data_IF_856628257132
#
_entry.id   IF_856628257132
#
_cell.length_a   1.000
_cell.length_b   1.000
_cell.length_c   1.000
_cell.angle_alpha   90.00
_cell.angle_beta   90.00
_cell.angle_gamma   90.00
#
_symmetry.space_group_name_H-M   'P 1'
#
loop_
_entity.id
_entity.type
_entity.pdbx_description
1 polymer ?
#
# COMPACT_ATOMS: atom_id res chain seq x y z
N UNK A 1 1.68 13.67 -21.77
CA UNK A 1 2.53 12.78 -20.22
C UNK A 1 2.99 11.48 -21.14
N UNK A 2 4.03 11.50 -21.08
CA UNK A 2 4.29 10.08 -21.94
C UNK A 2 4.43 8.68 -21.38
N UNK A 3 3.55 7.79 -21.98
CA UNK A 3 3.42 6.61 -21.37
C UNK A 3 4.85 5.82 -21.88
N UNK A 4 5.61 5.99 -20.56
CA UNK A 4 6.74 4.84 -20.94
C UNK A 4 5.55 3.67 -20.14
N UNK A 5 5.37 2.78 -20.70
CA UNK A 5 5.08 1.31 -20.93
C UNK A 5 6.37 0.76 -20.48
N UNK A 6 6.93 0.93 -19.13
CA UNK A 6 7.61 -0.25 -18.73
C UNK A 6 7.11 -1.36 -18.66
N UNK A 7 7.37 -2.88 -19.74
CA UNK A 7 7.01 -3.62 -19.65
C UNK A 7 7.32 -4.16 -18.47
N UNK A 8 5.93 -4.49 -17.72
CA UNK A 8 6.28 -5.06 -16.15
C UNK A 8 6.02 -6.58 -16.60
N UNK A 9 5.98 -7.09 -17.56
CA UNK A 9 5.88 -8.54 -18.04
C UNK A 9 5.43 -9.38 -16.91
N UNK A 10 4.48 -9.52 -16.98
CA UNK A 10 3.98 -10.26 -15.52
C UNK A 10 4.06 -10.06 -14.03
N UNK A 11 4.55 -9.41 -13.78
CA UNK A 11 4.48 -8.68 -12.16
C UNK A 11 2.84 -8.71 -11.29
N UNK A 12 2.84 -9.08 -10.36
CA UNK A 12 1.70 -9.23 -9.68
C UNK A 12 1.95 -8.23 -8.43
N UNK A 13 0.72 -7.35 -8.02
CA UNK A 13 0.60 -6.88 -7.05
C UNK A 13 -0.31 -7.27 -5.86
N UNK A 14 0.85 -7.16 -4.47
CA UNK A 14 -0.03 -7.84 -3.46
C UNK A 14 -0.43 -5.98 -2.54
N UNK A 15 -1.81 -6.47 -2.18
CA UNK A 15 -2.40 -5.85 -1.24
C UNK A 15 -2.89 -6.62 0.36
N UNK A 16 -1.84 -5.87 1.09
CA UNK A 16 -2.19 -6.87 2.22
C UNK A 16 -3.56 -5.73 3.35
N UNK A 17 -4.06 -6.23 3.48
CA UNK A 17 -5.66 -5.04 4.31
C UNK A 17 -6.53 -4.38 2.62
N UNK A 18 -8.07 -4.73 2.92
CA UNK A 18 -8.60 -3.76 2.23
C UNK A 18 -9.96 -3.13 3.41
N UNK A 19 -9.00 -2.44 4.05
CA UNK A 19 -9.71 -0.95 4.11
C UNK A 19 -9.75 0.01 3.50
N UNK A 20 -9.99 1.12 3.64
CA UNK A 20 -10.22 2.57 2.94
C UNK A 20 -9.19 2.73 2.45
N UNK A 21 -7.61 2.77 2.79
CA UNK A 21 -6.34 2.68 1.96
C UNK A 21 -6.43 1.52 1.10
N UNK A 22 -6.31 0.45 1.32
CA UNK A 22 -6.28 -0.96 0.47
C UNK A 22 -7.14 -0.53 -0.84
N UNK A 23 -8.31 -0.62 -0.12
CA UNK A 23 -9.09 -0.13 -1.74
C UNK A 23 -8.54 0.96 -2.91
N UNK A 24 -8.17 2.39 -1.95
CA UNK A 24 -8.45 3.15 -3.04
C UNK A 24 -6.59 2.75 -3.58
N UNK A 25 -5.60 2.33 -3.39
CA UNK A 25 -4.27 1.23 -3.82
C UNK A 25 -4.91 0.82 -4.67
N UNK A 26 -5.63 -0.08 -4.59
CA UNK A 26 -6.13 -0.85 -5.55
C UNK A 26 -7.01 0.19 -7.06
N UNK A 27 -7.77 0.92 -6.41
CA UNK A 27 -8.50 1.79 -7.55
C UNK A 27 -7.67 2.60 -8.09
N UNK A 28 -6.07 2.74 -7.51
CA UNK A 28 -5.15 3.67 -8.32
C UNK A 28 -4.26 2.61 -9.07
N UNK A 29 -3.82 1.30 -9.07
CA UNK A 29 -3.33 0.72 -9.87
C UNK A 29 -4.06 -0.14 -11.05
N UNK A 30 -5.76 -0.08 -11.00
CA UNK A 30 -6.40 -0.21 -12.07
C UNK A 30 -6.42 1.17 -12.71
N UNK A 31 -6.56 2.21 -12.42
CA UNK A 31 -6.57 3.40 -13.35
C UNK A 31 -5.33 3.32 -14.23
N UNK A 32 -4.18 3.20 -13.45
CA UNK A 32 -2.82 3.40 -14.11
C UNK A 32 -2.53 2.01 -15.17
N UNK A 33 -2.64 0.57 -14.42
CA UNK A 33 -3.06 -0.73 -15.12
C UNK A 33 -0.99 -0.18 -15.36
N UNK A 34 -0.22 -0.93 -14.13
CA UNK A 34 1.17 -0.53 -13.84
C UNK A 34 0.95 -2.10 -13.35
N UNK A 35 -0.11 -3.28 -12.87
CA UNK A 35 0.15 -4.36 -13.10
C UNK A 35 -1.00 -5.20 -13.30
N UNK A 36 -1.03 -6.07 -13.98
CA UNK A 36 -2.12 -7.03 -15.10
C UNK A 36 -2.61 -7.53 -14.18
N UNK A 37 -2.34 -8.20 -12.99
CA UNK A 37 -2.75 -8.63 -12.10
C UNK A 37 -2.28 -7.89 -10.33
N UNK A 38 -3.83 -8.23 -9.51
CA UNK A 38 -3.41 -7.24 -8.26
C UNK A 38 -4.31 -8.76 -7.22
N UNK A 39 -3.33 -9.17 -6.46
CA UNK A 39 -4.04 -10.01 -5.41
C UNK A 39 -3.99 -9.08 -4.06
N UNK A 40 -5.37 -9.54 -3.51
CA UNK A 40 -5.77 -8.47 -2.43
C UNK A 40 -5.89 -9.48 -0.90
N UNK A 41 -5.21 -9.40 -0.35
CA UNK A 41 -5.27 -10.29 1.23
C UNK A 41 -6.61 -9.12 2.36
N UNK A 42 -7.31 -10.03 2.31
CA UNK A 42 -8.27 -9.26 3.04
C UNK A 42 -8.03 -10.09 4.98
N UNK A 43 -7.76 -10.82 5.34
CA UNK A 43 -6.95 -11.15 6.27
C UNK A 43 -8.26 -11.50 7.61
N UNK A 44 -9.61 -11.15 7.27
CA UNK A 44 -10.25 -11.02 8.14
C UNK A 44 -12.30 -11.24 7.24
N UNK A 45 -12.66 -11.76 7.99
CA UNK A 45 -14.13 -12.06 6.88
C UNK A 45 -14.89 -10.88 6.97
N UNK A 46 -14.86 -10.66 5.43
CA UNK A 46 -15.64 -9.45 5.20
C UNK A 46 -16.39 -9.60 4.43
N UNK A 47 -17.59 -9.59 4.54
CA UNK A 47 -18.68 -9.94 3.69
C UNK A 47 -19.02 -11.65 3.44
N UNK A 48 -19.92 -12.37 3.09
CA UNK A 48 -20.45 -13.62 3.04
C UNK A 48 -19.85 -13.96 1.75
N UNK A 49 -19.85 -13.45 0.95
CA UNK A 49 -19.57 -13.23 -0.60
C UNK A 49 -18.33 -12.85 -1.31
N UNK A 50 -17.83 -13.13 -2.55
CA UNK A 50 -17.14 -12.23 -3.72
C UNK A 50 -18.13 -11.12 -4.16
N UNK A 51 -19.53 -11.19 -4.30
CA UNK A 51 -20.28 -9.92 -4.58
C UNK A 51 -20.19 -8.99 -3.21
N UNK A 52 -20.61 -9.41 -2.60
CA UNK A 52 -20.26 -8.41 -0.97
C UNK A 52 -18.84 -7.84 -1.28
N UNK A 53 -17.80 -8.23 -1.72
CA UNK A 53 -16.27 -7.90 -1.63
C UNK A 53 -16.78 -6.39 -2.72
N UNK A 54 -17.36 -7.31 -3.67
CA UNK A 54 -17.51 -6.02 -4.97
C UNK A 54 -17.82 -5.03 -4.73
N UNK A 55 -19.39 -5.02 -4.02
CA UNK A 55 -19.84 -4.28 -3.54
C UNK A 55 -19.06 -3.46 -2.62
N UNK A 56 -18.15 -3.78 -1.98
CA UNK A 56 -17.02 -2.88 -0.77
C UNK A 56 -16.02 -2.48 -1.37
N UNK A 57 -15.80 -2.94 -2.70
CA UNK A 57 -14.95 -2.54 -3.99
C UNK A 57 -15.04 -1.31 -4.47
N UNK A 58 -16.68 -1.53 -5.07
CA UNK A 58 -17.07 -0.48 -5.84
C UNK A 58 -17.14 0.88 -4.78
N UNK A 59 -17.44 0.80 -3.76
CA UNK A 59 -17.72 2.18 -3.04
C UNK A 59 -17.23 2.63 -1.65
N UNK A 60 -17.01 3.45 -1.53
CA UNK A 60 -16.17 4.56 -0.44
C UNK A 60 -17.34 5.26 0.29
N UNK A 61 -16.88 5.40 1.64
CA UNK A 61 -18.32 6.33 1.88
C UNK A 61 -17.44 7.78 1.92
N UNK A 62 -16.03 8.03 1.74
CA UNK A 62 -15.42 9.50 1.80
C UNK A 62 -14.94 9.57 0.38
N UNK A 63 -14.53 9.22 -0.79
CA UNK A 63 -14.08 9.23 -1.86
C UNK A 63 -14.86 8.36 -3.21
N UNK A 64 -16.06 8.38 -2.65
CA UNK A 64 -17.30 7.99 -3.66
C UNK A 64 -17.28 6.26 -4.56
N UNK A 65 -17.36 6.41 -6.03
CA UNK A 65 -17.58 5.08 -6.23
C UNK A 65 -16.57 5.10 -7.16
N UNK A 66 -15.80 3.71 -7.39
CA UNK A 66 -15.09 3.21 -8.41
C UNK A 66 -14.86 3.85 -9.75
N UNK A 67 -16.68 3.79 -10.34
CA UNK A 67 -16.66 4.32 -12.10
C UNK A 67 -16.80 5.52 -11.99
N UNK A 68 -16.69 6.30 -10.84
CA UNK A 68 -16.97 7.72 -10.98
C UNK A 68 -15.42 8.02 -10.98
N UNK A 69 -14.42 7.57 -9.97
CA UNK A 69 -13.08 7.60 -10.05
C UNK A 69 -12.09 7.23 -10.98
N UNK A 70 -12.49 6.32 -11.85
CA UNK A 70 -11.91 5.92 -13.49
C UNK A 70 -12.72 6.69 -14.62
N UNK A 71 -13.99 7.04 -14.39
CA UNK A 71 -14.52 7.96 -15.74
C UNK A 71 -15.55 9.12 -15.53
N UNK A 72 -15.21 9.57 -14.59
CA UNK A 72 -16.13 10.81 -13.82
C UNK A 72 -17.69 10.63 -14.00
N UNK A 73 -18.47 11.29 -14.74
CA UNK A 73 -19.57 11.47 -15.01
C UNK A 73 -20.39 10.12 -16.09
N UNK A 74 -19.38 9.67 -17.08
CA UNK A 74 -19.08 8.71 -18.08
C UNK A 74 -19.33 7.10 -16.63
N UNK A 75 -20.97 6.79 -16.02
CA UNK A 75 -20.91 5.53 -15.56
C UNK A 75 -20.94 4.70 -16.66
N UNK A 76 -19.93 3.39 -16.46
CA UNK A 76 -20.41 2.30 -16.58
C UNK A 76 -20.16 1.17 -15.77
N UNK A 77 -20.46 -0.12 -15.64
CA UNK A 77 -20.51 -1.29 -14.71
C UNK A 77 -18.80 -1.08 -15.21
N UNK A 78 -18.13 -1.04 -13.84
CA UNK A 78 -16.65 -1.59 -13.87
C UNK A 78 -15.87 -2.97 -13.35
N UNK A 79 -16.96 -3.45 -12.44
CA UNK A 79 -16.26 -5.19 -12.22
C UNK A 79 -17.45 -5.70 -12.71
N UNK A 80 -16.85 -7.14 -13.27
CA UNK A 80 -17.27 -8.22 -13.84
C UNK A 80 -16.88 -9.88 -13.67
N UNK A 81 -17.04 -10.35 -14.42
CA UNK A 81 -16.68 -11.88 -14.08
C UNK A 81 -15.95 -12.25 -12.77
N UNK A 82 -16.92 -12.08 -11.80
CA UNK A 82 -16.65 -12.77 -10.48
C UNK A 82 -17.25 -14.09 -10.19
N UNK A 83 -16.11 -14.34 -10.08
CA UNK A 83 -15.87 -16.42 -9.61
C UNK A 83 -15.57 -16.61 -8.07
N UNK A 84 -16.48 -17.16 -7.44
CA UNK A 84 -16.84 -17.03 -5.81
C UNK A 84 -15.78 -18.47 -5.90
N UNK A 85 -15.50 -19.08 -6.74
CA UNK A 85 -14.69 -20.39 -6.08
C UNK A 85 -12.89 -19.62 -6.79
N UNK A 86 -12.72 -19.54 -7.45
CA UNK A 86 -11.67 -18.53 -7.80
C UNK A 86 -10.88 -18.06 -6.92
N UNK A 87 -11.83 -17.20 -5.86
CA UNK A 87 -11.63 -15.65 -5.04
C UNK A 87 -11.64 -14.50 -6.48
N UNK A 88 -11.90 -14.27 -7.62
CA UNK A 88 -11.42 -13.31 -8.75
C UNK A 88 -12.37 -12.96 -9.07
N UNK A 89 -12.71 -11.21 -9.69
CA UNK A 89 -13.25 -10.71 -10.31
C UNK A 89 -12.44 -9.54 -11.41
N UNK A 90 -13.18 -9.11 -12.26
CA UNK A 90 -12.74 -8.34 -13.13
C UNK A 90 -12.78 -6.99 -12.87
N UNK A 91 -12.06 -6.22 -12.43
CA UNK A 91 -12.07 -4.57 -12.44
C UNK A 91 -11.62 -3.20 -13.31
N UNK A 92 -12.65 -3.47 -14.27
CA UNK A 92 -11.90 -2.05 -15.79
C UNK A 92 -10.74 -2.92 -16.36
N UNK A 93 -11.21 -4.39 -16.64
CA UNK A 93 -9.89 -5.06 -17.01
C UNK A 93 -9.03 -5.67 -16.70
N UNK A 94 -8.31 -5.24 -15.22
CA UNK A 94 -7.57 -6.32 -14.11
C UNK A 94 -8.23 -7.21 -13.98
N UNK A 95 -7.50 -8.16 -13.33
CA UNK A 95 -7.70 -9.31 -12.91
C UNK A 95 -7.02 -9.36 -11.40
N UNK A 96 -8.38 -9.50 -10.37
CA UNK A 96 -8.14 -9.28 -9.29
C UNK A 96 -8.51 -10.48 -8.46
N UNK A 97 -7.16 -11.14 -7.93
CA UNK A 97 -7.72 -12.06 -6.58
C UNK A 97 -7.78 -11.78 -5.23
N UNK A 98 -8.80 -12.42 -4.17
CA UNK A 98 -8.98 -12.02 -3.08
C UNK A 98 -8.50 -13.63 -2.56
N UNK A 99 -7.64 -13.10 -1.48
CA UNK A 99 -7.36 -14.11 -0.59
C UNK A 99 -8.06 -13.49 0.66
N UNK A 100 -8.62 -14.74 1.59
CA UNK A 100 -9.68 -14.25 2.85
C UNK A 100 -9.37 -15.26 4.35
N UNK A 101 -8.33 -15.43 4.07
CA UNK A 101 -7.74 -17.10 5.36
C UNK A 101 -6.69 -16.19 6.26
N UNK A 102 -5.69 -15.71 5.86
CA UNK A 102 -4.55 -15.38 6.60
C UNK A 102 -4.91 -14.21 7.31
N UNK A 103 -4.13 -13.84 8.33
CA UNK A 103 -4.16 -12.88 9.17
C UNK A 103 -2.62 -12.15 8.96
N UNK A 104 -1.74 -12.86 9.67
CA UNK A 104 -0.38 -13.17 9.78
C UNK A 104 0.14 -13.01 8.53
N UNK A 105 0.85 -11.67 8.36
CA UNK A 105 1.97 -12.04 6.72
C UNK A 105 2.62 -12.52 6.52
N UNK A 106 3.67 -13.52 7.31
CA UNK A 106 3.76 -14.85 7.50
C UNK A 106 3.11 -16.13 6.58
N UNK A 107 2.21 -16.25 6.79
CA UNK A 107 0.82 -17.40 6.46
C UNK A 107 0.45 -17.39 5.20
N UNK A 108 0.48 -15.38 4.77
CA UNK A 108 -0.12 -14.94 2.99
C UNK A 108 0.57 -15.67 2.19
N UNK A 109 -0.44 -16.59 1.34
CA UNK A 109 0.22 -17.26 0.46
C UNK A 109 0.75 -16.75 -0.97
N UNK A 110 1.80 -15.93 -0.74
CA UNK A 110 2.75 -14.90 -1.30
C UNK A 110 3.22 -15.57 -2.72
N UNK A 111 4.25 -16.31 -2.43
CA UNK A 111 5.11 -17.31 -3.16
C UNK A 111 3.88 -18.44 -4.00
N UNK A 112 2.59 -18.78 -3.86
CA UNK A 112 1.90 -19.15 -4.20
C UNK A 112 1.24 -18.55 -5.49
N UNK A 113 0.96 -17.35 -5.13
CA UNK A 113 0.61 -16.42 -6.12
C UNK A 113 1.26 -15.83 -7.06
N UNK A 114 2.70 -16.04 -6.85
CA UNK A 114 3.54 -15.05 -7.46
C UNK A 114 3.68 -13.88 -7.06
N UNK A 115 3.23 -13.40 -6.33
CA UNK A 115 3.85 -11.98 -5.54
C UNK A 115 4.86 -11.79 -4.83
N UNK A 116 6.00 -10.55 -5.68
CA UNK A 116 6.93 -10.60 -5.35
C UNK A 116 7.16 -8.83 -4.42
N UNK A 117 6.16 -7.85 -4.88
CA UNK A 117 5.60 -6.83 -3.95
C UNK A 117 4.77 -6.84 -3.41
N UNK A 118 4.65 -6.52 -2.25
CA UNK A 118 3.18 -6.02 -1.32
C UNK A 118 3.02 -4.85 -0.92
N UNK A 119 1.96 -4.02 -0.85
CA UNK A 119 2.06 -3.04 -0.47
C UNK A 119 1.20 -3.18 0.95
N UNK A 120 1.40 -3.02 1.74
CA UNK A 120 0.72 -3.82 3.34
C UNK A 120 -0.15 -1.91 3.60
N UNK A 121 -1.38 -2.42 3.88
CA UNK A 121 -2.08 -1.05 3.98
C UNK A 121 -3.18 -1.22 5.48
N UNK A 122 -2.43 -1.97 6.32
CA UNK A 122 -3.10 -2.73 7.23
C UNK A 122 -3.10 -1.87 8.41
N UNK A 123 -2.15 -1.23 8.59
CA UNK A 123 -1.40 -0.04 9.71
C UNK A 123 -1.18 -1.04 10.54
N UNK A 124 -0.92 -2.14 10.62
CA UNK A 124 -0.67 -3.01 11.97
C UNK A 124 0.68 -3.48 11.92
N UNK A 125 1.73 -3.70 10.75
CA UNK A 125 2.92 -4.38 11.15
C UNK A 125 3.90 -3.14 10.93
N UNK A 126 4.34 -2.20 11.88
CA UNK A 126 5.30 -1.02 11.55
C UNK A 126 6.49 -1.41 12.10
N UNK A 127 6.42 -2.04 12.59
CA UNK A 127 8.44 -2.24 13.42
C UNK A 127 8.85 -2.98 12.15
N UNK A 128 10.28 -2.27 11.65
CA UNK A 128 11.11 -3.38 10.95
C UNK A 128 11.77 -4.02 11.45
N UNK A 129 12.15 -3.76 12.82
CA UNK A 129 13.10 -4.71 13.58
C UNK A 129 12.42 -6.00 13.84
N UNK A 130 11.36 -6.04 14.07
CA UNK A 130 10.47 -7.31 14.52
C UNK A 130 10.90 -8.50 13.28
N UNK A 131 11.24 -9.49 14.02
CA UNK A 131 11.32 -10.94 13.03
C UNK A 131 10.53 -11.11 12.18
N UNK A 132 10.20 -12.22 11.06
CA UNK A 132 9.49 -12.74 10.87
C UNK A 132 8.44 -13.49 11.41
N UNK A 133 8.68 -14.21 12.08
CA UNK A 133 7.77 -15.58 12.65
C UNK A 133 7.62 -14.60 14.04
N UNK A 134 7.60 -13.21 14.29
CA UNK A 134 6.98 -12.52 15.24
C UNK A 134 5.57 -12.91 15.58
N UNK A 135 4.59 -13.56 17.21
CA UNK A 135 3.88 -14.33 17.13
C UNK A 135 2.36 -13.21 16.31
N UNK A 136 2.74 -11.43 16.83
CA UNK A 136 1.68 -10.78 16.67
C UNK A 136 2.26 -10.39 15.07
N UNK A 137 2.76 -11.12 14.07
CA UNK A 137 2.85 -10.93 12.92
C UNK A 137 3.78 -9.65 12.38
N UNK A 138 4.51 -9.49 11.32
CA UNK A 138 5.84 -8.22 11.07
C UNK A 138 5.55 -7.66 9.60
N UNK A 139 6.32 -7.17 9.42
CA UNK A 139 6.44 -6.56 7.94
C UNK A 139 7.14 -7.43 6.90
N UNK A 140 8.65 -8.25 7.63
CA UNK A 140 9.07 -9.31 7.20
C UNK A 140 8.39 -10.60 7.37
N UNK A 141 7.31 -10.46 7.53
CA UNK A 141 6.25 -11.93 7.52
C UNK A 141 6.23 -11.76 5.65
N UNK A 142 5.88 -10.95 5.47
CA UNK A 142 5.72 -11.14 3.58
C UNK A 142 6.68 -11.47 3.19
N UNK A 143 8.37 -10.98 3.51
CA UNK A 143 9.06 -11.44 2.89
C UNK A 143 9.36 -13.29 2.98
N UNK A 144 9.27 -13.69 3.87
CA UNK A 144 9.13 -14.97 4.26
C UNK A 144 8.09 -15.29 3.96
N UNK A 145 6.52 -15.31 3.36
CA UNK A 145 5.64 -15.89 2.70
C UNK A 145 6.10 -15.60 1.33
N UNK A 146 7.24 -14.91 0.83
CA UNK A 146 7.43 -14.95 -0.73
C UNK A 146 7.45 -13.43 -1.67
N UNK A 147 7.54 -12.51 -0.80
CA UNK A 147 7.67 -11.15 -1.30
C UNK A 147 9.11 -10.49 -0.98
N UNK A 148 9.52 -10.12 -2.57
CA UNK A 148 10.83 -9.43 -2.62
C UNK A 148 10.81 -8.04 -1.49
N UNK A 149 9.60 -7.50 -1.59
CA UNK A 149 9.78 -6.10 -1.23
C UNK A 149 8.61 -6.10 -0.38
N UNK A 150 8.29 -4.81 0.73
CA UNK A 150 7.17 -4.60 1.22
C UNK A 150 7.55 -3.27 1.10
N UNK A 151 5.77 -2.62 0.64
CA UNK A 151 5.73 -1.75 1.53
C UNK A 151 5.04 -1.12 2.26
N UNK A 152 4.95 -0.41 3.21
CA UNK A 152 4.27 -0.10 4.18
C UNK A 152 3.53 1.41 3.88
N UNK A 153 1.70 2.00 3.97
CA UNK A 153 1.23 2.96 3.75
C UNK A 153 1.25 3.54 5.09
N UNK A 154 2.09 3.63 6.25
CA UNK A 154 2.40 4.21 7.09
C UNK A 154 3.58 4.26 7.21
N UNK A 155 3.92 5.05 8.91
CA UNK A 155 5.02 5.48 9.06
C UNK A 155 5.76 4.15 10.10
N UNK A 156 7.04 3.81 10.35
CA UNK A 156 7.37 3.11 11.07
C UNK A 156 7.11 3.17 12.50
N UNK A 157 7.29 2.62 13.30
CA UNK A 157 6.55 2.28 15.23
C UNK A 157 7.79 1.82 15.62
N UNK A 158 9.41 1.66 15.96
CA UNK A 158 9.76 1.09 16.48
C UNK A 158 9.92 0.90 18.21
N UNK A 159 9.54 0.10 18.15
CA UNK A 159 8.92 -0.27 19.93
C UNK A 159 9.86 -0.24 20.94
N UNK A 160 11.31 -0.77 20.71
CA UNK A 160 12.41 -0.43 21.26
C UNK A 160 13.02 0.63 20.78
N UNK A 161 13.55 1.23 21.76
CA UNK A 161 13.88 2.86 21.48
C UNK A 161 15.66 2.79 21.32
N UNK A 162 16.01 1.80 21.94
CA UNK A 162 17.57 1.40 21.58
C UNK A 162 17.36 0.99 20.64
N UNK A 163 16.78 0.27 19.47
CA UNK A 163 16.59 -0.55 18.50
C UNK A 163 17.14 0.40 17.30
N UNK A 164 18.44 0.87 16.76
CA UNK A 164 18.66 1.25 14.92
C UNK A 164 17.36 0.70 14.03
N UNK A 165 17.37 1.63 13.13
CA UNK A 165 16.52 1.74 12.03
C UNK A 165 17.34 -0.22 11.21
N UNK A 166 17.07 -0.99 10.70
CA UNK A 166 17.60 -2.24 9.92
C UNK A 166 17.93 -1.39 8.48
N UNK A 167 19.44 -2.03 8.22
CA UNK A 167 19.95 -2.07 7.23
C UNK A 167 19.14 -1.61 5.82
N UNK A 168 17.99 -2.78 5.95
CA UNK A 168 17.48 -3.51 5.06
C UNK A 168 16.07 -2.51 4.60
N UNK A 169 15.83 -1.32 5.69
CA UNK A 169 14.33 -0.49 5.75
C UNK A 169 15.11 0.75 5.39
N UNK A 170 14.16 1.40 4.93
CA UNK A 170 13.68 2.87 4.69
C UNK A 170 12.50 3.64 4.75
N UNK A 171 12.27 5.13 5.21
CA UNK A 171 11.51 5.84 5.20
C UNK A 171 11.60 7.12 3.87
N UNK A 172 10.82 7.03 2.88
CA UNK A 172 10.70 7.54 1.85
C UNK A 172 9.52 8.40 1.32
N UNK A 173 9.54 9.58 1.32
CA UNK A 173 8.79 10.60 0.53
C UNK A 173 9.06 10.97 -0.70
N UNK A 174 8.61 10.72 -1.65
CA UNK A 174 8.42 10.88 -3.15
C UNK A 174 8.86 12.37 -3.18
N UNK A 175 9.82 13.14 -3.86
CA UNK A 175 10.20 14.52 -4.35
C UNK A 175 11.14 15.08 -3.01
N UNK A 176 10.88 14.28 -2.04
CA UNK A 176 11.76 14.57 -0.42
C UNK A 176 13.26 14.12 -0.61
N UNK A 177 12.97 12.48 -0.12
CA UNK A 177 14.30 12.15 0.01
C UNK A 177 14.05 10.56 -0.89
N UNK A 178 13.60 10.30 -1.84
CA UNK A 178 13.20 9.11 -3.01
C UNK A 178 14.60 8.61 -2.99
N UNK A 179 15.35 9.71 -3.28
CA UNK A 179 16.72 9.17 -3.38
C UNK A 179 17.88 8.47 -2.75
N UNK A 180 17.22 8.33 -1.45
CA UNK A 180 17.68 7.40 -0.25
C UNK A 180 16.92 5.85 -0.59
N UNK A 181 16.30 5.69 -1.05
CA UNK A 181 15.87 4.17 -1.45
C UNK A 181 16.85 3.41 -2.62
N UNK A 182 17.29 2.61 -2.26
CA UNK A 182 18.49 1.72 -2.73
C UNK A 182 17.57 0.25 -3.02
N UNK A 183 17.41 0.06 -4.45
CA UNK A 183 16.18 -1.03 -4.53
C UNK A 183 17.36 -2.19 -4.37
N UNK A 184 18.42 -2.63 -4.77
CA UNK A 184 19.59 -3.49 -4.07
C UNK A 184 19.75 -3.43 -2.75
N UNK A 185 19.33 -2.72 -1.70
CA UNK A 185 19.76 -3.25 -0.08
C UNK A 185 18.34 -2.97 0.50
N UNK A 186 17.15 -2.45 0.30
CA UNK A 186 16.03 -1.87 0.68
C UNK A 186 15.09 -2.58 0.68
N UNK A 187 14.55 -3.59 1.75
CA UNK A 187 12.98 -4.51 1.24
C UNK A 187 12.18 -4.05 2.14
N UNK A 188 12.41 -3.28 2.90
CA UNK A 188 10.94 -2.86 4.04
C UNK A 188 10.82 -1.13 3.46
N UNK A 189 9.93 -0.98 2.68
CA UNK A 189 10.27 1.02 2.71
C UNK A 189 8.68 1.30 3.41
N UNK A 190 8.93 3.01 3.93
CA UNK A 190 7.82 3.06 4.41
C UNK A 190 7.57 4.33 3.60
N UNK A 191 6.04 4.58 3.67
CA UNK A 191 6.04 5.72 2.79
C UNK A 191 5.45 6.71 3.65
N UNK A 192 6.30 6.81 4.95
CA UNK A 192 6.07 7.79 6.08
C UNK A 192 4.44 8.04 6.58
N UNK A 193 4.16 9.03 6.51
CA UNK A 193 2.62 9.81 7.64
C UNK A 193 1.94 10.64 6.25
N UNK A 194 0.65 10.82 6.39
CA UNK A 194 0.41 12.12 5.84
C UNK A 194 0.54 13.27 6.05
N UNK A 195 0.76 13.44 7.62
CA UNK A 195 1.39 14.42 8.01
C UNK A 195 2.70 14.45 7.68
N UNK A 196 4.03 13.50 7.77
CA UNK A 196 5.23 14.02 7.38
C UNK A 196 5.56 14.25 5.91
N UNK A 197 4.58 13.95 5.31
CA UNK A 197 4.93 14.04 3.92
C UNK A 197 4.30 15.30 3.42
N UNK A 198 3.30 15.99 4.14
CA UNK A 198 2.52 17.54 4.24
C UNK A 198 3.65 18.03 4.31
N UNK A 199 4.28 18.08 5.80
CA UNK A 199 5.01 19.13 6.38
C UNK A 199 6.37 18.94 5.97
N UNK A 200 6.75 17.67 5.43
CA UNK A 200 8.26 17.93 4.19
C UNK A 200 8.42 18.71 2.72
N UNK A 201 7.37 18.73 2.49
CA UNK A 201 6.74 19.41 0.96
C UNK A 201 6.67 21.41 1.58
N UNK A 202 5.93 21.66 2.38
CA UNK A 202 6.09 22.97 3.09
C UNK A 202 7.49 23.29 3.34
N UNK A 203 8.35 22.34 4.09
CA UNK A 203 9.70 22.79 4.88
C UNK A 203 11.13 22.81 4.03
N UNK A 204 11.01 21.56 2.57
CA UNK A 204 11.71 21.66 1.83
C UNK A 204 12.03 22.99 0.95
N UNK A 205 11.23 23.62 0.29
CA UNK A 205 11.44 24.92 -0.17
C UNK A 205 12.00 26.03 0.27
N UNK A 206 11.38 26.01 2.13
CA UNK A 206 12.32 27.00 3.15
C UNK A 206 13.49 26.42 2.98
N UNK A 207 13.67 25.09 3.57
CA UNK A 207 15.18 25.05 3.96
C UNK A 207 16.09 25.35 2.62
N UNK A 208 15.74 24.88 1.78
CA UNK A 208 16.54 25.20 0.29
C UNK A 208 16.94 26.71 0.29
N UNK A 209 15.52 27.61 -0.15
CA UNK A 209 15.75 29.24 -0.04
C UNK A 209 16.52 29.94 1.36
N UNK A 210 16.64 29.82 2.49
CA UNK A 210 16.54 30.58 3.35
C UNK A 210 18.28 29.70 4.17
N UNK A 211 18.44 28.48 3.75
CA UNK A 211 19.17 27.39 4.59
C UNK A 211 18.60 26.72 6.61
N UNK A 212 19.32 25.76 6.50
CA UNK A 212 18.15 25.29 7.47
C UNK A 212 18.80 26.55 9.39
N UNK A 213 19.74 26.95 9.25
CA UNK A 213 20.41 27.74 10.10
C UNK A 213 19.57 28.98 10.67
N UNK A 214 18.30 29.18 9.42
CA UNK A 214 17.66 30.71 9.59
C UNK A 214 16.41 30.31 9.95
N UNK A 215 16.51 29.08 10.30
CA UNK A 215 14.71 29.05 10.74
C UNK A 215 14.97 28.29 12.36
N UNK A 216 14.88 28.86 13.12
CA UNK A 216 15.16 28.83 14.40
C UNK A 216 14.21 27.90 15.42
N UNK A 217 12.82 28.01 15.01
CA UNK A 217 11.36 27.29 15.43
C UNK A 217 10.34 27.49 14.33
N UNK A 218 9.74 25.89 14.52
CA UNK A 218 8.37 26.18 14.14
C UNK A 218 7.71 25.26 14.45
N UNK A 219 6.49 25.20 14.75
CA UNK A 219 5.21 24.48 15.36
C UNK A 219 4.47 24.21 14.39
N UNK A 220 3.25 22.82 13.96
CA UNK A 220 2.39 22.61 13.27
C UNK A 220 1.29 22.08 14.05
N UNK A 221 0.05 22.50 14.11
CA UNK A 221 -1.26 21.45 14.13
C UNK A 221 -1.63 20.82 12.84
N UNK A 222 -2.19 19.86 12.96
CA UNK A 222 -2.95 18.80 11.85
C UNK A 222 -4.52 18.74 12.74
N UNK A 223 -5.54 18.89 11.53
CA UNK A 223 -6.64 18.56 11.88
C UNK A 223 -7.21 17.31 11.31
N UNK A 224 -7.31 16.12 12.01
CA UNK A 224 -8.30 15.04 11.08
C UNK A 224 -9.65 14.96 11.08
N UNK A 225 -10.40 14.55 10.41
CA UNK A 225 -11.47 14.17 10.23
C UNK A 225 -11.65 13.10 10.76
N UNK A 226 -13.13 12.97 11.76
CA UNK A 226 -13.23 11.40 12.50
C UNK A 226 -14.03 10.51 11.05
N UNK A 227 -13.54 9.76 10.07
CA UNK A 227 -13.75 9.32 8.94
C UNK A 227 -14.40 7.39 9.37
#
# INVERSE_FOLDING_TARGET
MRKDSANTGGLKLGVAGFGRIGKLTVWHHIARKYFNEIVVNIGRASGTSLHDIAHYAERDSTYGRLHAFLYGQAAKPVISDIDEKAGTMMMDGTHVKFLRSDRLPCDIGWRRENVRLVVDTTGQFLDPTLPAEHPNGSARGHLDAGADKVILSAPFKIADKISDMPDDAVTTVMGINANDYDPRRHRIISNASCTTTCLAHMVKPLLNAFGPKRILSASMATVHAAT
#
